data_IF_622840329356
#
_entry.id   IF_622840329356
#
_cell.length_a   1.000
_cell.length_b   1.000
_cell.length_c   1.000
_cell.angle_alpha   90.00
_cell.angle_beta   90.00
_cell.angle_gamma   90.00
#
_symmetry.space_group_name_H-M   'P 1'
#
loop_
_entity.id
_entity.type
_entity.pdbx_description
1 polymer ?
#
# COMPACT_ATOMS: atom_id res chain seq x y z
N UNK A 1 17.51 0.07 -19.21
CA UNK A 1 17.47 -0.80 -18.41
C UNK A 1 17.33 -0.04 -17.03
N UNK A 2 17.08 -0.20 -16.18
CA UNK A 2 17.13 0.87 -14.96
C UNK A 2 17.11 0.02 -13.57
N UNK A 3 17.57 1.38 -12.28
CA UNK A 3 17.99 0.50 -11.10
C UNK A 3 16.86 -0.73 -10.62
N UNK A 4 15.48 -0.68 -10.73
CA UNK A 4 14.79 -1.85 -10.52
C UNK A 4 14.48 -3.01 -11.37
N UNK A 5 15.61 -2.67 -12.56
CA UNK A 5 15.07 -4.08 -12.93
C UNK A 5 15.05 -5.30 -12.26
N UNK A 6 14.22 -6.47 -12.67
CA UNK A 6 13.67 -7.42 -11.89
C UNK A 6 13.26 -7.39 -10.95
N UNK A 7 13.21 -6.11 -10.30
CA UNK A 7 12.92 -6.30 -8.41
C UNK A 7 11.44 -6.08 -8.54
N UNK A 8 10.63 -6.76 -7.36
CA UNK A 8 8.88 -6.88 -7.22
C UNK A 8 9.40 -6.08 -5.33
N UNK A 9 8.29 -4.99 -5.76
CA UNK A 9 8.21 -3.96 -4.86
C UNK A 9 6.63 -3.87 -4.41
N UNK A 10 6.34 -3.82 -3.10
CA UNK A 10 5.33 -3.50 -2.77
C UNK A 10 5.28 -2.19 -1.67
N UNK A 11 3.98 -1.45 -2.58
CA UNK A 11 3.61 -0.45 -1.94
C UNK A 11 2.21 -0.26 -0.98
N UNK A 12 1.85 0.65 0.29
CA UNK A 12 1.18 0.51 0.55
C UNK A 12 0.12 1.54 0.16
N UNK A 13 -1.17 2.01 -0.05
CA UNK A 13 -1.62 3.14 -0.35
C UNK A 13 -1.14 3.55 -1.45
N UNK A 14 -1.11 3.78 -2.33
CA UNK A 14 -0.23 3.48 -3.83
C UNK A 14 -1.10 4.33 -4.74
N UNK A 15 -2.59 4.36 -4.53
CA UNK A 15 -3.62 4.41 -5.40
C UNK A 15 -3.69 6.20 -5.68
N UNK A 16 -3.23 7.39 -5.22
CA UNK A 16 -2.49 8.18 -5.22
C UNK A 16 -1.34 8.56 -4.61
N UNK A 17 -0.67 10.18 -4.96
CA UNK A 17 -0.19 11.06 -4.30
C UNK A 17 1.50 10.39 -4.00
N UNK A 18 2.30 10.10 -3.18
CA UNK A 18 3.65 9.62 -3.39
C UNK A 18 3.87 8.91 -3.70
N UNK A 19 2.68 7.87 -2.72
CA UNK A 19 3.17 6.25 -3.13
C UNK A 19 2.65 5.73 -4.76
N UNK A 20 1.85 6.48 -5.34
CA UNK A 20 1.56 6.62 -7.03
C UNK A 20 2.83 7.06 -7.43
N UNK A 21 3.30 8.11 -7.43
CA UNK A 21 4.27 8.81 -7.92
C UNK A 21 5.17 7.78 -8.11
N UNK A 22 6.06 7.23 -6.56
CA UNK A 22 7.39 6.42 -6.76
C UNK A 22 6.97 5.22 -7.50
N UNK A 23 5.53 4.71 -7.28
CA UNK A 23 5.30 3.64 -8.54
C UNK A 23 5.53 3.82 -9.70
N UNK A 24 5.03 4.89 -10.30
CA UNK A 24 5.64 5.36 -11.28
C UNK A 24 7.53 5.31 -11.88
N UNK A 25 7.61 5.60 -11.05
CA UNK A 25 8.72 5.94 -10.95
C UNK A 25 9.91 4.59 -11.15
N UNK A 26 9.61 3.65 -10.06
CA UNK A 26 9.69 2.02 -9.96
C UNK A 26 9.65 1.44 -11.64
N UNK A 27 8.26 1.38 -12.05
CA UNK A 27 8.01 0.93 -13.16
C UNK A 27 8.80 1.80 -14.48
N UNK A 28 9.19 2.73 -14.39
CA UNK A 28 9.74 3.12 -15.42
C UNK A 28 11.26 2.89 -15.42
N UNK A 29 11.77 2.37 -14.31
CA UNK A 29 13.41 1.90 -14.05
C UNK A 29 13.21 0.79 -13.88
N UNK A 30 12.58 -0.18 -14.37
CA UNK A 30 12.00 -1.80 -14.95
C UNK A 30 11.69 -2.95 -14.17
N UNK A 31 11.12 -2.06 -12.98
CA UNK A 31 10.25 -2.59 -11.68
C UNK A 31 9.12 -3.18 -12.04
N UNK A 32 8.56 -4.17 -11.16
CA UNK A 32 7.34 -4.69 -11.05
C UNK A 32 6.86 -4.38 -9.94
N UNK A 33 5.54 -3.61 -9.46
CA UNK A 33 5.09 -3.23 -8.61
C UNK A 33 3.83 -3.36 -8.03
N UNK A 34 3.37 -4.18 -6.91
CA UNK A 34 2.10 -4.00 -6.37
C UNK A 34 1.26 -3.05 -5.26
N UNK A 35 0.70 -2.51 -5.98
CA UNK A 35 0.08 -1.30 -5.52
C UNK A 35 -1.29 -1.72 -4.27
N UNK A 36 -1.41 -0.98 -2.99
CA UNK A 36 -2.69 -1.26 -2.57
C UNK A 36 -3.55 0.23 -2.19
N UNK A 37 -4.66 -0.25 -2.40
CA UNK A 37 -5.43 1.05 -1.84
C UNK A 37 -6.86 0.70 -1.11
N UNK A 38 -7.56 1.95 -0.79
CA UNK A 38 -9.33 1.32 -0.21
C UNK A 38 -9.92 1.28 -1.47
N UNK A 39 -9.81 2.46 -2.38
CA UNK A 39 -11.30 2.51 -2.90
C UNK A 39 -10.94 1.35 -4.68
N UNK A 40 -12.13 0.49 -4.59
CA UNK A 40 -11.76 -0.33 -5.74
C UNK A 40 -11.73 0.48 -7.00
N UNK A 41 -12.56 1.54 -7.15
CA UNK A 41 -12.75 2.39 -8.31
C UNK A 41 -11.30 2.98 -8.70
N UNK A 42 -10.56 3.75 -7.59
CA UNK A 42 -9.36 4.32 -7.83
C UNK A 42 -8.61 3.18 -8.33
N UNK A 43 -8.24 2.33 -7.51
CA UNK A 43 -7.27 1.18 -8.59
C UNK A 43 -7.96 0.47 -10.02
N UNK A 44 -9.02 0.63 -10.02
CA UNK A 44 -9.80 0.29 -11.32
C UNK A 44 -9.24 1.35 -12.16
N UNK A 45 -9.23 2.32 -12.02
CA UNK A 45 -8.53 3.80 -13.21
C UNK A 45 -7.29 3.54 -13.13
N UNK A 46 -6.27 3.35 -12.30
CA UNK A 46 -4.93 3.04 -12.66
C UNK A 46 -4.88 2.10 -13.63
N UNK A 47 -5.23 0.99 -13.42
CA UNK A 47 -5.30 0.04 -14.40
C UNK A 47 -4.91 0.28 -16.26
N UNK A 48 -5.59 1.64 -16.62
CA UNK A 48 -5.40 1.89 -17.63
C UNK A 48 -4.30 2.30 -17.77
N UNK A 49 -3.94 3.07 -16.59
CA UNK A 49 -2.88 4.14 -17.02
C UNK A 49 -1.31 3.30 -16.66
N UNK A 50 -1.33 2.69 -15.66
CA UNK A 50 0.20 1.97 -15.65
C UNK A 50 0.31 0.31 -16.37
N UNK A 51 1.65 0.26 -16.92
CA UNK A 51 1.33 -0.63 -17.75
C UNK A 51 1.43 -2.16 -17.37
N UNK A 52 1.92 -2.97 -18.13
CA UNK A 52 1.51 -4.77 -17.51
C UNK A 52 2.66 -4.83 -16.13
N UNK A 53 3.33 -4.47 -15.99
CA UNK A 53 4.42 -4.79 -14.60
C UNK A 53 3.75 -4.48 -12.99
N UNK A 54 2.27 -3.78 -13.05
CA UNK A 54 1.68 -3.45 -11.92
C UNK A 54 0.71 -4.30 -11.82
N UNK A 55 0.08 -4.55 -10.23
CA UNK A 55 -0.46 -5.39 -9.81
C UNK A 55 -1.32 -4.64 -8.81
N UNK A 56 -2.54 -4.77 -8.68
CA UNK A 56 -3.68 -4.04 -7.71
C UNK A 56 -4.35 -5.01 -6.77
N UNK A 57 -4.14 -4.48 -5.80
CA UNK A 57 -5.35 -5.45 -4.17
C UNK A 57 -5.58 -4.07 -3.80
N UNK A 58 -7.46 -4.11 -3.45
CA UNK A 58 -7.66 -3.64 -2.13
C UNK A 58 -7.67 -4.27 -1.59
N UNK A 59 -7.26 -3.23 -0.48
CA UNK A 59 -6.62 -3.45 0.80
C UNK A 59 -6.85 -2.64 1.94
N UNK A 60 -7.86 -2.80 2.76
CA UNK A 60 -7.99 -1.22 3.75
C UNK A 60 -7.61 -1.86 5.02
N UNK A 61 -5.99 -1.41 5.28
CA UNK A 61 -5.12 -1.41 6.85
C UNK A 61 -5.73 -1.69 7.57
N UNK A 62 -7.22 -0.80 8.00
CA UNK A 62 -7.12 -0.41 9.35
C UNK A 62 -8.24 -1.71 9.57
N UNK A 63 -8.88 -2.53 8.56
CA UNK A 63 -9.34 -3.33 9.08
C UNK A 63 -8.50 -5.23 9.52
N UNK A 64 -8.92 -6.06 10.67
CA UNK A 64 -8.65 -6.81 11.42
C UNK A 64 -7.51 -8.09 10.09
N UNK A 65 -8.73 -7.98 9.47
CA UNK A 65 -8.35 -9.29 8.63
C UNK A 65 -6.86 -8.91 7.41
N UNK A 66 -6.87 -7.39 6.77
CA UNK A 66 -6.19 -6.76 6.22
C UNK A 66 -4.51 -7.81 5.87
N UNK A 67 -3.74 -7.58 7.14
CA UNK A 67 -2.54 -8.28 6.97
C UNK A 67 -2.24 -9.11 6.27
N UNK A 68 -3.55 -10.24 6.53
CA UNK A 68 -3.08 -11.65 6.02
C UNK A 68 -3.94 -11.77 5.06
N UNK A 69 -4.91 -10.81 4.17
CA UNK A 69 -4.95 -10.69 2.72
C UNK A 69 -3.88 -10.20 1.96
N UNK A 70 -3.06 -9.47 2.32
CA UNK A 70 -1.95 -8.90 1.86
C UNK A 70 -0.65 -9.92 1.76
N UNK A 71 -0.59 -10.60 2.95
CA UNK A 71 0.39 -11.44 2.76
C UNK A 71 -0.01 -12.58 1.84
N UNK A 72 -1.08 -12.99 1.77
CA UNK A 72 -1.43 -14.28 0.40
C UNK A 72 -1.26 -13.34 -0.81
N UNK A 73 -1.72 -12.45 -0.99
CA UNK A 73 -1.22 -11.43 -2.00
C UNK A 73 0.04 -11.20 -3.20
N UNK A 74 0.90 -11.50 -1.80
CA UNK A 74 2.26 -11.27 -1.82
C UNK A 74 3.18 -12.39 -2.56
N UNK A 75 2.29 -13.06 -1.50
CA UNK A 75 2.83 -14.91 -1.71
C UNK A 75 2.68 -15.02 -3.67
N UNK A 76 1.69 -14.76 -3.86
CA UNK A 76 1.22 -15.03 -5.36
C UNK A 76 2.14 -13.98 -6.44
N UNK A 77 2.45 -12.76 -5.82
CA UNK A 77 3.22 -11.98 -6.76
C UNK A 77 4.62 -12.22 -6.70
N UNK A 78 5.02 -13.06 -5.73
CA UNK A 78 6.36 -13.65 -6.16
C UNK A 78 7.47 -13.33 -4.38
N UNK A 79 8.57 -12.96 -4.50
CA UNK A 79 9.66 -12.81 -3.66
C UNK A 79 9.56 -11.34 -3.73
N UNK A 80 9.10 -10.98 -2.59
CA UNK A 80 9.40 -9.00 -3.06
C UNK A 80 10.95 -8.91 -2.67
N UNK A 81 11.29 -7.88 -3.34
CA UNK A 81 12.60 -7.39 -3.19
C UNK A 81 12.83 -6.02 -1.66
N UNK A 82 11.36 -5.40 -2.42
CA UNK A 82 11.16 -4.40 -0.78
C UNK A 82 9.89 -4.06 -1.01
N UNK A 83 9.67 -3.29 0.11
CA UNK A 83 7.67 -3.09 0.96
C UNK A 83 8.42 -1.54 1.55
N UNK A 84 7.26 -1.36 0.72
CA UNK A 84 7.12 0.85 1.22
C UNK A 84 5.63 0.36 1.98
N UNK A 85 5.75 1.19 3.26
CA UNK A 85 4.85 1.36 3.80
C UNK A 85 4.07 2.55 4.16
N UNK A 86 3.41 3.04 3.11
CA UNK A 86 3.30 4.01 2.91
C UNK A 86 1.57 4.64 3.47
N UNK A 87 1.07 3.99 3.42
CA UNK A 87 -0.81 4.06 3.62
C UNK A 87 -0.41 5.06 4.86
N UNK A 88 -1.44 6.30 4.90
CA UNK A 88 -1.79 7.00 5.77
C UNK A 88 -2.84 8.12 5.75
N UNK A 89 -3.61 8.37 6.57
CA UNK A 89 -4.62 8.69 6.69
C UNK A 89 -4.62 10.26 7.71
N UNK A 90 -5.02 11.11 7.08
CA UNK A 90 -4.77 12.71 7.94
C UNK A 90 -6.38 12.90 8.07
N UNK A 91 -6.31 13.76 9.55
CA UNK A 91 -7.75 14.62 9.98
C UNK A 91 -7.11 15.85 10.77
N UNK A 92 -7.65 16.71 10.80
CA UNK A 92 -7.08 18.20 11.71
C UNK A 92 -8.38 18.24 12.33
N UNK A 93 -8.19 18.83 13.57
CA UNK A 93 -9.40 18.79 15.00
C UNK A 93 -8.10 19.20 15.91
N UNK A 94 -9.36 19.89 16.53
CA UNK A 94 -8.08 20.91 17.80
C UNK A 94 -8.23 19.45 18.94
N UNK A 95 -7.62 19.72 20.17
CA UNK A 95 -7.48 18.46 21.02
C UNK A 95 -8.67 18.64 21.97
N UNK A 96 -9.18 19.51 21.77
CA UNK A 96 -10.67 19.70 22.65
C UNK A 96 -12.20 18.64 21.94
N UNK A 97 -11.41 19.01 20.25
CA UNK A 97 -12.84 18.85 19.80
C UNK A 97 -12.56 17.07 18.92
N UNK A 98 -11.08 16.88 19.34
CA UNK A 98 -11.15 15.07 18.54
C UNK A 98 -11.82 13.95 19.91
N UNK A 99 -12.58 13.58 18.86
CA UNK A 99 -13.06 12.00 19.80
C UNK A 99 -12.27 10.91 19.31
N UNK A 100 -12.96 9.63 20.46
CA UNK A 100 -11.37 8.99 20.13
C UNK A 100 -12.06 7.82 18.88
N UNK A 101 -13.29 8.52 18.29
CA UNK A 101 -13.93 7.25 17.03
C UNK A 101 -12.17 8.43 16.26
N UNK A 102 -12.17 9.32 16.30
CA UNK A 102 -10.92 9.85 15.12
C UNK A 102 -9.42 9.77 15.72
N UNK A 103 -9.72 9.32 17.11
CA UNK A 103 -8.27 9.02 17.63
C UNK A 103 -8.00 7.42 17.01
N UNK A 104 -8.80 7.15 16.97
CA UNK A 104 -8.68 5.60 16.53
C UNK A 104 -8.74 5.25 15.32
N UNK A 105 -9.39 5.78 14.29
CA UNK A 105 -9.06 5.65 13.49
C UNK A 105 -8.02 6.30 12.59
N UNK A 106 -7.24 6.67 12.65
CA UNK A 106 -5.88 7.76 13.02
C UNK A 106 -4.70 6.52 13.34
N UNK A 107 -4.98 6.07 14.35
CA UNK A 107 -3.99 5.31 14.99
C UNK A 107 -4.34 3.92 14.27
N UNK A 108 -5.31 3.35 14.26
CA UNK A 108 -5.24 2.13 13.25
C UNK A 108 -4.96 2.21 11.76
N UNK A 109 -5.00 3.31 10.82
CA UNK A 109 -4.46 3.82 9.44
C UNK A 109 -2.90 3.68 9.75
N UNK A 110 -2.66 4.64 10.24
CA UNK A 110 -1.23 5.05 10.30
C UNK A 110 -0.19 4.05 11.18
N UNK A 111 -0.97 3.44 11.93
CA UNK A 111 0.79 2.75 13.24
C UNK A 111 0.05 1.44 13.42
N UNK A 112 -0.72 1.13 13.42
CA UNK A 112 -1.54 -0.34 13.84
C UNK A 112 -1.14 -1.16 12.37
N UNK A 113 -2.33 -0.23 11.54
CA UNK A 113 -2.09 -1.19 10.20
C UNK A 113 -0.73 -1.35 9.58
N UNK A 114 -0.10 -0.22 9.83
CA UNK A 114 1.57 -0.96 8.82
C UNK A 114 2.73 -1.78 9.90
N UNK A 115 2.24 -1.59 11.27
CA UNK A 115 2.99 -2.59 12.09
C UNK A 115 2.57 -4.19 11.89
N UNK A 116 1.08 -4.23 11.91
CA UNK A 116 0.74 -5.89 11.31
C UNK A 116 1.03 -6.24 10.04
N UNK A 117 1.18 -5.39 8.93
CA UNK A 117 1.21 -5.53 7.86
C UNK A 117 2.54 -6.08 7.26
N UNK A 118 3.65 -5.32 8.40
CA UNK A 118 5.13 -5.80 8.29
C UNK A 118 5.29 -6.56 9.01
N UNK A 119 4.61 -7.29 9.85
CA UNK A 119 4.72 -8.44 10.99
C UNK A 119 4.20 -9.29 9.87
N UNK A 120 3.42 -9.09 9.06
CA UNK A 120 3.04 -10.82 8.28
C UNK A 120 3.49 -10.84 7.39
N UNK A 121 4.07 -9.53 6.64
CA UNK A 121 4.88 -9.50 5.10
C UNK A 121 6.38 -10.23 5.90
N UNK A 122 7.33 -10.17 6.86
CA UNK A 122 8.32 -10.07 7.26
C UNK A 122 8.21 -12.07 7.50
N UNK A 123 7.22 -12.69 7.53
CA UNK A 123 7.36 -13.94 7.52
C UNK A 123 7.32 -15.13 6.23
N UNK A 124 7.19 -13.88 5.31
CA UNK A 124 7.40 -14.54 3.83
C UNK A 124 8.71 -14.53 3.43
#
# INVERSE_FOLDING_TARGET
MGRFSGKKIVITGASSGIGLAGAMRIIDEGGEVMLTGRHQQKLASLRTLLPERAWFLQNDGAKPEAAHALAESVESFGMMDGLWLNAGQLAFSTVENTTETQFDTIMANNVRSQYVADGGLLRL
#
